data_IF_136477227118
#
_entry.id   IF_136477227118
#
_cell.length_a   1.000
_cell.length_b   1.000
_cell.length_c   1.000
_cell.angle_alpha   90.00
_cell.angle_beta   90.00
_cell.angle_gamma   90.00
#
_symmetry.space_group_name_H-M   'P 1'
#
loop_
_entity.id
_entity.type
_entity.pdbx_description
1 polymer ?
#
# COMPACT_ATOMS: atom_id res chain seq x y z
N UNK A 1 2.64 8.62 -22.85
CA UNK A 1 1.78 8.63 -22.09
C UNK A 1 1.36 8.31 -20.83
N UNK A 2 1.92 9.11 -19.55
CA UNK A 2 1.07 8.63 -18.28
C UNK A 2 -0.03 8.31 -18.15
N UNK A 3 -1.16 7.81 -18.31
CA UNK A 3 -2.75 8.05 -18.49
C UNK A 3 -2.96 8.70 -16.88
N UNK A 4 -3.31 9.50 -16.56
CA UNK A 4 -3.51 10.57 -15.33
C UNK A 4 -4.89 9.96 -14.91
N UNK A 5 -4.98 8.68 -13.99
CA UNK A 5 -5.61 8.38 -13.19
C UNK A 5 -6.53 8.99 -13.20
N UNK A 6 -8.01 9.48 -13.17
CA UNK A 6 -8.76 10.26 -13.47
C UNK A 6 -9.32 10.09 -11.57
N UNK A 7 -9.28 11.23 -11.04
CA UNK A 7 -10.16 11.00 -9.55
C UNK A 7 -11.00 10.75 -9.07
N UNK A 8 -10.69 9.27 -8.70
CA UNK A 8 -11.47 8.16 -7.92
C UNK A 8 -10.95 8.64 -6.92
N UNK A 9 -12.38 8.70 -5.64
CA UNK A 9 -12.11 9.43 -4.50
C UNK A 9 -11.06 8.50 -3.46
N UNK A 10 -10.56 8.93 -2.99
CA UNK A 10 -9.21 8.59 -2.41
C UNK A 10 -9.62 8.19 -1.02
N UNK A 11 -9.94 6.56 -0.95
CA UNK A 11 -10.40 5.67 0.20
C UNK A 11 -9.10 5.85 0.96
N UNK A 12 -9.17 6.59 2.24
CA UNK A 12 -8.17 6.18 3.21
C UNK A 12 -8.49 5.58 4.50
N UNK A 13 -7.65 4.73 4.96
CA UNK A 13 -8.03 3.65 5.98
C UNK A 13 -7.05 3.40 7.21
N UNK A 14 -7.38 3.02 7.65
CA UNK A 14 -6.16 2.59 8.76
C UNK A 14 -6.07 1.34 8.38
N UNK A 15 -4.54 0.23 8.60
CA UNK A 15 -4.16 -1.17 8.43
C UNK A 15 -5.52 -1.68 9.38
N UNK A 16 -5.87 -1.71 10.17
CA UNK A 16 -6.95 -2.38 10.75
C UNK A 16 -8.33 -2.72 10.05
N UNK A 17 -9.04 -1.34 9.70
CA UNK A 17 -10.05 -1.42 8.46
C UNK A 17 -9.26 -1.68 7.62
N UNK A 18 -8.47 -1.34 6.59
CA UNK A 18 -7.65 -1.92 5.38
C UNK A 18 -8.41 -3.70 5.44
N UNK A 19 -7.34 -4.11 6.20
CA UNK A 19 -7.34 -5.57 6.48
C UNK A 19 -9.16 -6.18 6.77
N UNK A 20 -10.02 -5.32 7.26
CA UNK A 20 -11.14 -5.55 7.80
C UNK A 20 -12.06 -5.06 6.76
N UNK A 21 -11.83 -4.28 5.06
CA UNK A 21 -12.23 -4.08 4.40
C UNK A 21 -11.47 -5.15 3.40
N UNK A 22 -10.68 -5.55 3.58
CA UNK A 22 -10.45 -6.87 2.70
C UNK A 22 -10.68 -7.87 2.67
N UNK A 23 -11.37 -8.34 4.33
CA UNK A 23 -11.91 -9.75 4.79
C UNK A 23 -13.45 -9.46 4.53
N UNK A 24 -14.07 -8.37 4.10
CA UNK A 24 -15.14 -8.37 3.81
C UNK A 24 -15.63 -8.36 2.63
N UNK A 25 -14.67 -7.66 1.73
CA UNK A 25 -14.82 -8.67 -0.03
C UNK A 25 -14.46 -9.63 -0.83
N UNK A 26 -13.29 -9.92 -0.15
CA UNK A 26 -12.79 -11.36 0.07
C UNK A 26 -12.98 -11.88 1.54
N UNK A 27 -13.84 -12.91 1.87
CA UNK A 27 -13.80 -13.80 3.19
C UNK A 27 -12.72 -15.11 2.87
N UNK A 28 -11.93 -15.37 2.18
CA UNK A 28 -10.62 -15.93 1.23
C UNK A 28 -9.37 -15.63 1.51
N UNK A 29 -9.60 -14.15 1.72
CA UNK A 29 -8.38 -13.14 1.49
C UNK A 29 -7.25 -13.75 2.96
N UNK A 30 -6.18 -13.73 2.32
CA UNK A 30 -4.94 -14.02 3.13
C UNK A 30 -4.26 -12.78 3.26
N UNK A 31 -4.48 -11.68 3.03
CA UNK A 31 -4.19 -10.23 3.61
C UNK A 31 -4.38 -9.68 4.76
N UNK A 32 -3.52 -10.31 5.76
CA UNK A 32 -3.66 -9.82 7.24
C UNK A 32 -3.28 -8.79 7.63
N UNK A 33 -3.37 -8.20 8.92
CA UNK A 33 -2.84 -6.82 9.42
C UNK A 33 -1.49 -6.61 9.62
N UNK A 34 -0.63 -7.98 9.56
CA UNK A 34 0.88 -7.70 9.71
C UNK A 34 1.61 -8.02 8.88
N UNK A 35 0.53 -8.57 7.32
CA UNK A 35 0.95 -8.20 6.18
C UNK A 35 0.74 -7.15 5.83
N UNK A 36 -0.21 -6.44 5.54
CA UNK A 36 -0.47 -4.44 5.31
C UNK A 36 0.73 -3.67 5.90
N UNK A 37 1.02 -3.87 7.23
CA UNK A 37 1.73 -3.33 7.98
C UNK A 37 3.53 -3.63 7.93
N UNK A 38 3.67 -5.02 6.95
CA UNK A 38 5.10 -5.20 6.52
C UNK A 38 5.33 -4.59 5.46
N UNK A 39 4.30 -4.32 4.12
CA UNK A 39 4.23 -3.62 3.54
C UNK A 39 4.21 -2.42 3.30
N UNK A 40 3.91 -1.28 4.08
CA UNK A 40 3.89 -0.41 4.81
C UNK A 40 5.42 -0.08 5.07
N UNK A 41 5.76 -0.53 6.09
CA UNK A 41 7.19 -0.85 6.66
C UNK A 41 7.89 -0.63 5.98
N UNK A 42 8.17 -1.42 4.85
CA UNK A 42 9.28 -1.57 3.76
C UNK A 42 9.15 -1.00 2.25
N UNK A 43 8.13 -0.21 2.84
CA UNK A 43 7.79 1.24 1.81
C UNK A 43 7.56 0.75 0.56
N UNK A 44 6.92 -0.59 0.61
CA UNK A 44 6.78 -1.00 -1.02
C UNK A 44 5.10 -0.16 -1.27
N UNK A 45 4.39 -0.15 -0.22
CA UNK A 45 2.93 0.45 -0.73
C UNK A 45 3.26 2.28 -0.31
N UNK A 46 2.94 3.34 -0.69
CA UNK A 46 2.55 4.43 -0.50
C UNK A 46 1.83 4.38 0.90
N UNK A 47 2.06 5.09 1.65
CA UNK A 47 1.49 5.43 3.29
C UNK A 47 1.70 6.81 3.69
N UNK A 48 0.84 7.09 4.34
CA UNK A 48 1.30 8.56 5.25
C UNK A 48 1.22 8.33 6.80
N UNK A 49 1.75 8.32 7.42
CA UNK A 49 2.31 8.28 8.73
C UNK A 49 1.57 9.93 9.77
N UNK A 50 0.58 8.96 10.31
CA UNK A 50 -0.20 10.72 11.14
C UNK A 50 0.13 10.08 12.78
N UNK A 51 0.99 10.72 13.66
CA UNK A 51 1.52 10.19 14.95
C UNK A 51 1.95 8.42 14.98
N UNK A 52 1.46 7.76 15.22
CA UNK A 52 1.62 6.27 15.96
C UNK A 52 0.30 5.65 14.64
N UNK A 53 -0.25 5.83 13.97
CA UNK A 53 -1.00 5.12 13.25
C UNK A 53 -0.51 5.26 11.79
N UNK A 54 -0.60 4.26 10.91
CA UNK A 54 -0.11 4.30 9.25
C UNK A 54 -1.78 4.11 8.55
N UNK A 55 -1.69 5.64 7.60
CA UNK A 55 -2.75 5.23 6.82
C UNK A 55 -2.74 4.97 6.18
N UNK A 56 -3.38 4.03 4.64
CA UNK A 56 -3.10 3.75 3.60
C UNK A 56 -4.32 4.05 2.88
N UNK A 57 -4.39 3.89 1.52
CA UNK A 57 -5.46 4.38 0.54
C UNK A 57 -5.73 2.56 0.14
N UNK A 58 -7.26 2.12 0.14
CA UNK A 58 -7.65 0.83 -0.72
C UNK A 58 -6.81 0.72 -2.37
N UNK A 59 -7.00 2.12 -3.14
CA UNK A 59 -6.26 1.98 -4.28
C UNK A 59 -4.72 1.51 -4.64
N UNK A 60 -3.59 2.00 -3.23
CA UNK A 60 -2.34 1.49 -3.84
C UNK A 60 -2.31 0.57 -3.21
N UNK A 61 -2.95 -0.42 -2.08
CA UNK A 61 -2.76 -1.67 -2.10
C UNK A 61 -3.45 -2.51 -2.99
N UNK A 62 -4.42 -2.18 -3.55
CA UNK A 62 -5.00 -2.74 -5.44
C UNK A 62 -3.69 -2.63 -6.23
N UNK A 63 -3.71 -1.29 -6.52
CA UNK A 63 -2.67 -0.80 -7.42
C UNK A 63 -1.22 -1.89 -6.90
N UNK A 64 -0.33 -1.97 -6.18
CA UNK A 64 0.43 -2.79 -5.91
C UNK A 64 0.47 -4.78 -5.51
N UNK A 65 -1.28 -4.78 -5.78
CA UNK A 65 -1.11 -5.92 -5.77
C UNK A 65 -1.39 -6.62 -7.08
N UNK A 66 -2.57 -5.82 -7.95
CA UNK A 66 -2.29 -5.57 -9.69
C UNK A 66 -0.73 -5.72 -10.16
N UNK A 67 -0.42 -4.55 -9.47
CA UNK A 67 1.29 -4.52 -10.35
C UNK A 67 2.22 -5.24 -10.67
N UNK A 68 1.99 -6.29 -8.88
CA UNK A 68 2.39 -7.59 -8.74
C UNK A 68 2.12 -8.60 -9.69
N UNK A 69 1.14 -9.03 -9.89
CA UNK A 69 0.34 -10.04 -11.01
C UNK A 69 0.33 -9.72 -11.89
N UNK A 70 0.73 -8.51 -13.00
CA UNK A 70 0.65 -8.56 -14.17
C UNK A 70 2.00 -8.43 -14.37
N UNK A 71 2.47 -8.83 -15.51
CA UNK A 71 4.34 -9.29 -16.01
C UNK A 71 5.40 -8.62 -15.18
N UNK A 72 6.37 -9.49 -14.54
CA UNK A 72 7.60 -9.20 -14.74
C UNK A 72 7.93 -8.23 -15.20
N UNK A 73 8.10 -7.03 -14.41
CA UNK A 73 9.28 -5.44 -13.99
C UNK A 73 9.16 -5.67 -12.82
N UNK A 74 10.68 -5.93 -12.56
CA UNK A 74 11.21 -5.27 -11.32
C UNK A 74 11.24 -3.90 -10.94
N UNK A 75 10.29 -3.32 -10.47
CA UNK A 75 10.79 -2.07 -9.74
C UNK A 75 12.34 -1.75 -9.64
N UNK A 76 13.07 -1.33 -9.85
CA UNK A 76 14.54 -0.77 -9.83
C UNK A 76 14.15 -0.28 -8.51
N UNK A 77 15.25 -0.31 -7.55
CA UNK A 77 15.93 -0.33 -6.38
C UNK A 77 15.53 1.14 -6.52
N UNK A 78 14.44 1.68 -5.71
CA UNK A 78 14.95 3.27 -4.86
C UNK A 78 15.37 2.88 -3.53
N UNK A 79 17.15 2.35 -3.38
CA UNK A 79 17.76 3.27 -2.51
C UNK A 79 17.66 4.61 -2.25
N UNK A 80 17.14 5.03 -0.92
CA UNK A 80 17.15 6.18 -0.17
C UNK A 80 17.61 5.97 1.38
N UNK A 81 18.46 5.44 1.86
CA UNK A 81 18.91 5.90 3.44
C UNK A 81 18.76 6.77 3.30
N UNK A 82 17.95 8.09 3.72
CA UNK A 82 18.21 9.29 4.10
C UNK A 82 18.08 9.33 5.64
N UNK A 83 18.37 9.12 6.42
CA UNK A 83 18.24 9.26 7.78
C UNK A 83 19.46 10.27 7.81
N UNK A 84 19.23 11.46 7.51
CA UNK A 84 20.16 12.63 7.64
C UNK A 84 20.15 13.06 9.20
N UNK A 85 20.78 12.34 10.49
CA UNK A 85 21.15 13.79 11.74
C UNK A 85 22.39 13.51 11.69
N UNK A 86 23.21 14.94 11.31
CA UNK A 86 24.19 15.12 12.16
C UNK A 86 24.41 16.51 11.09
#
# INVERSE_FOLDING_TARGET
>A
MKQKKGRTMIRTRTIKEAAAYFRKNDPQTCLTETAIRTLLRTGKVPCARVGKKYLVTIEALEDYLCSRMDCDERPGSRSKRDWAIS
#
